data_IF_012675301141
#
_entry.id   IF_012675301141
#
_cell.length_a   1.000
_cell.length_b   1.000
_cell.length_c   1.000
_cell.angle_alpha   90.00
_cell.angle_beta   90.00
_cell.angle_gamma   90.00
#
_symmetry.space_group_name_H-M   'P 1'
#
loop_
_entity.id
_entity.type
_entity.pdbx_description
1 polymer ?
#
# COMPACT_ATOMS: atom_id res chain seq x y z
N UNK A 1 1.26 -2.24 -7.84
CA UNK A 1 1.30 -2.50 -9.49
C UNK A 1 1.19 -1.78 -10.56
N UNK A 2 2.04 -1.25 -11.32
CA UNK A 2 1.35 -0.17 -12.04
C UNK A 2 0.45 -0.02 -12.88
N UNK A 3 -0.52 0.91 -12.77
CA UNK A 3 -1.61 1.44 -13.40
C UNK A 3 -3.02 0.39 -13.03
N UNK A 4 -2.67 -0.57 -11.76
CA UNK A 4 -3.62 -1.96 -11.21
C UNK A 4 -4.09 -0.83 -9.75
N UNK A 5 -3.14 -0.97 -8.70
CA UNK A 5 -3.40 -0.75 -7.29
C UNK A 5 -2.06 0.54 -6.79
N UNK A 6 -1.52 1.58 -7.95
CA UNK A 6 -0.42 2.46 -7.65
C UNK A 6 -1.35 3.94 -8.06
N UNK A 7 -2.42 4.13 -7.51
CA UNK A 7 -3.36 5.33 -7.36
C UNK A 7 -3.18 5.67 -5.88
N UNK A 8 -3.50 7.04 -6.33
CA UNK A 8 -3.68 7.89 -4.48
C UNK A 8 -5.03 7.38 -3.79
N UNK A 9 -5.69 7.08 -4.73
CA UNK A 9 -6.93 6.10 -3.86
C UNK A 9 -6.95 5.62 -3.26
N UNK A 10 -5.98 3.96 -3.98
CA UNK A 10 -5.19 3.28 -3.73
C UNK A 10 -4.20 3.41 -1.83
N UNK A 11 -3.48 4.52 -2.00
CA UNK A 11 -2.53 4.84 -0.80
C UNK A 11 -3.75 5.24 0.32
N UNK A 12 -4.62 6.11 -0.02
CA UNK A 12 -5.67 6.87 1.00
C UNK A 12 -6.43 5.25 1.88
N UNK A 13 -6.84 4.46 1.31
CA UNK A 13 -7.68 3.63 1.68
C UNK A 13 -6.96 2.51 2.24
N UNK A 14 -5.10 2.35 2.09
CA UNK A 14 -4.42 1.50 2.80
C UNK A 14 -4.09 2.34 3.78
N UNK A 15 -3.72 3.41 3.67
CA UNK A 15 -3.61 4.48 4.89
C UNK A 15 -4.64 4.30 6.06
N UNK A 16 -6.10 4.56 5.36
CA UNK A 16 -6.75 4.27 6.47
C UNK A 16 -7.17 2.90 7.32
N UNK A 17 -6.44 1.93 6.91
CA UNK A 17 -6.56 0.14 6.79
C UNK A 17 -5.53 0.08 8.18
N UNK A 18 -4.38 0.59 7.46
CA UNK A 18 -2.97 0.56 8.40
C UNK A 18 -3.81 1.07 9.64
N UNK A 19 -3.72 2.71 9.90
CA UNK A 19 -5.03 3.20 11.23
C UNK A 19 -5.29 2.72 12.07
N UNK A 20 -6.19 1.82 11.36
CA UNK A 20 -7.15 1.02 12.35
C UNK A 20 -6.14 -0.24 13.21
N UNK A 21 -5.19 -0.14 13.10
CA UNK A 21 -4.26 -1.48 14.13
C UNK A 21 -3.43 -0.63 14.94
N UNK A 22 -3.20 -1.56 15.89
CA UNK A 22 -2.04 -1.01 17.11
C UNK A 22 -0.27 -0.70 16.51
N UNK A 23 -0.50 0.24 16.09
CA UNK A 23 1.08 0.55 15.55
C UNK A 23 2.35 -0.03 16.23
N UNK A 24 1.95 -0.25 17.76
CA UNK A 24 3.27 -1.29 18.28
C UNK A 24 3.70 -2.38 17.54
N UNK A 25 2.54 -2.89 17.33
CA UNK A 25 2.28 -4.48 17.29
C UNK A 25 2.19 -4.79 15.70
N UNK A 26 2.25 -3.71 15.23
CA UNK A 26 2.09 -3.97 13.82
C UNK A 26 3.46 -3.39 12.79
N UNK A 27 3.77 -4.13 11.44
CA UNK A 27 4.47 -3.62 10.72
C UNK A 27 3.94 -3.63 9.33
N UNK A 28 4.44 -3.26 8.03
CA UNK A 28 3.68 -3.19 7.05
C UNK A 28 4.75 -3.30 5.86
N UNK A 29 5.26 -3.77 4.97
CA UNK A 29 5.74 -3.79 3.62
C UNK A 29 5.11 -3.34 2.34
N UNK A 30 5.83 -2.58 1.67
CA UNK A 30 5.27 -2.59 0.10
C UNK A 30 6.26 -3.43 -0.82
N UNK A 31 6.04 -4.67 -1.78
CA UNK A 31 6.28 -5.32 -2.69
C UNK A 31 6.51 -4.83 -4.00
N UNK A 32 7.43 -4.61 -4.29
CA UNK A 32 7.55 -3.85 -5.45
C UNK A 32 7.06 -5.50 -6.83
N UNK A 33 6.36 -5.01 -7.80
CA UNK A 33 5.88 -6.05 -8.70
C UNK A 33 6.99 -6.34 -9.49
N UNK A 34 7.22 -7.78 -10.16
CA UNK A 34 8.35 -8.11 -9.95
C UNK A 34 7.92 -9.07 -11.75
N UNK A 35 8.71 -9.31 -12.51
CA UNK A 35 8.13 -10.18 -13.86
C UNK A 35 9.04 -11.64 -14.03
N UNK A 36 9.75 -11.75 -12.68
CA UNK A 36 10.66 -13.02 -12.49
C UNK A 36 9.58 -14.40 -12.12
N UNK A 37 9.99 -15.43 -13.20
CA UNK A 37 8.86 -16.27 -13.30
C UNK A 37 8.35 -16.30 -14.81
N UNK A 38 7.92 -15.14 -15.22
CA UNK A 38 7.31 -15.26 -16.71
C UNK A 38 7.51 -16.30 -17.35
N UNK A 39 9.24 -16.74 -17.78
CA UNK A 39 9.76 -17.54 -18.29
C UNK A 39 9.16 -19.09 -17.83
N UNK A 40 8.62 -19.16 -16.73
CA UNK A 40 8.38 -20.37 -16.24
C UNK A 40 6.87 -20.78 -16.82
N UNK A 41 6.05 -20.10 -16.98
CA UNK A 41 4.67 -19.65 -18.01
C UNK A 41 4.90 -20.19 -19.56
N UNK A 42 5.77 -19.13 -20.47
CA UNK A 42 6.11 -19.84 -21.68
C UNK A 42 6.73 -21.25 -21.56
N UNK A 43 7.27 -21.64 -20.22
CA UNK A 43 8.15 -23.07 -20.20
C UNK A 43 6.52 -24.18 -20.32
N UNK A 44 5.37 -23.57 -19.80
CA UNK A 44 4.33 -24.63 -19.71
C UNK A 44 3.80 -24.40 -20.27
N UNK A 45 3.74 -23.61 -22.01
CA UNK A 45 2.98 -23.20 -22.81
C UNK A 45 1.33 -22.54 -22.57
N UNK A 46 1.91 -21.37 -21.39
CA UNK A 46 0.84 -20.67 -20.55
C UNK A 46 1.39 -19.24 -21.22
N UNK A 47 0.05 -18.83 -21.41
CA UNK A 47 0.42 -17.25 -21.76
C UNK A 47 0.41 -16.20 -20.47
N UNK A 48 1.28 -15.47 -20.51
CA UNK A 48 1.62 -14.86 -19.25
C UNK A 48 0.64 -13.40 -19.28
N UNK A 49 -0.15 -13.14 -18.61
CA UNK A 49 -1.62 -12.08 -18.49
C UNK A 49 -0.86 -10.66 -18.57
N UNK A 50 0.46 -10.51 -17.85
CA UNK A 50 0.85 -9.22 -17.13
C UNK A 50 1.77 -9.26 -17.82
N UNK A 51 2.21 -9.16 -19.07
CA UNK A 51 4.01 -9.19 -19.78
C UNK A 51 3.02 -7.83 -20.35
N UNK A 52 2.38 -6.76 -19.90
CA UNK A 52 2.31 -5.71 -20.71
C UNK A 52 2.64 -4.54 -19.52
N UNK A 53 2.74 -5.53 -18.06
CA UNK A 53 2.59 -4.45 -16.52
C UNK A 53 4.48 -4.37 -16.75
N UNK A 54 4.63 -3.11 -16.82
CA UNK A 54 6.23 -2.77 -16.43
C UNK A 54 6.16 -3.00 -14.81
N UNK A 55 7.78 -3.19 -14.10
CA UNK A 55 8.10 -3.56 -13.16
C UNK A 55 8.13 -1.58 -12.37
N UNK A 56 7.67 -1.33 -11.41
CA UNK A 56 7.71 0.03 -10.73
C UNK A 56 9.11 0.34 -10.21
N UNK A 57 9.47 1.71 -11.01
CA UNK A 57 10.87 2.43 -10.41
C UNK A 57 10.99 2.19 -9.08
N UNK A 58 11.99 2.48 -8.50
CA UNK A 58 12.52 2.98 -7.65
C UNK A 58 12.14 4.04 -6.81
N UNK A 59 12.04 4.99 -7.84
CA UNK A 59 11.01 6.45 -7.56
C UNK A 59 9.60 6.36 -7.27
N UNK A 60 8.76 5.61 -8.16
CA UNK A 60 7.73 5.54 -7.77
C UNK A 60 7.44 4.31 -6.61
N UNK A 61 8.13 3.52 -6.29
CA UNK A 61 7.70 2.77 -5.16
C UNK A 61 8.27 3.76 -3.92
N UNK A 62 9.30 4.47 -4.03
CA UNK A 62 9.31 5.60 -3.22
C UNK A 62 8.20 6.52 -2.67
N UNK A 63 7.61 7.05 -3.86
CA UNK A 63 6.64 8.28 -3.85
C UNK A 63 5.15 7.60 -3.36
N UNK A 64 4.84 6.12 -3.68
CA UNK A 64 3.98 5.43 -3.53
C UNK A 64 4.05 5.33 -1.72
N UNK A 65 4.79 5.02 -1.29
CA UNK A 65 5.43 4.34 0.19
C UNK A 65 5.27 6.53 1.01
N UNK A 66 5.64 7.09 0.29
CA UNK A 66 5.23 8.51 1.55
C UNK A 66 4.10 8.53 0.86
N UNK A 67 3.37 8.71 0.10
CA UNK A 67 1.90 9.03 -0.09
C UNK A 67 0.86 7.92 1.06
N UNK A 68 1.27 6.78 0.92
CA UNK A 68 0.60 5.71 1.96
C UNK A 68 1.07 6.16 3.32
N UNK A 69 2.05 6.59 3.86
CA UNK A 69 2.40 6.84 5.07
C UNK A 69 2.22 8.45 5.76
N UNK A 70 1.48 9.21 4.28
CA UNK A 70 1.12 10.46 4.90
C UNK A 70 -0.62 10.12 5.39
N UNK A 71 -1.04 9.28 4.30
CA UNK A 71 -2.51 8.84 4.58
C UNK A 71 -2.84 8.43 5.90
N UNK A 72 -1.65 7.56 6.23
CA UNK A 72 -1.97 7.09 7.40
C UNK A 72 -1.60 7.53 8.63
N UNK A 73 -0.55 8.57 8.49
CA UNK A 73 -0.78 9.35 9.91
C UNK A 73 -1.95 10.69 10.00
N UNK A 74 -2.18 11.27 8.78
CA UNK A 74 -3.47 11.48 8.73
C UNK A 74 -4.86 10.88 9.32
N UNK A 75 -4.96 9.59 9.21
CA UNK A 75 -5.80 9.15 10.05
C UNK A 75 -5.67 8.39 11.18
N UNK A 76 -4.34 8.45 11.81
CA UNK A 76 -3.91 8.17 12.96
C UNK A 76 -3.92 9.07 13.72
N UNK A 77 -3.63 10.21 13.43
CA UNK A 77 -4.39 11.50 14.02
C UNK A 77 -5.75 11.96 14.28
N UNK A 78 -6.67 11.44 13.09
CA UNK A 78 -7.71 11.76 13.51
C UNK A 78 -8.75 11.08 14.98
N UNK A 79 -7.88 9.38 14.66
CA UNK A 79 -8.48 8.54 15.54
C UNK A 79 -7.93 8.68 17.39
N UNK A 80 -6.82 9.54 17.16
CA UNK A 80 -6.39 9.59 18.59
C UNK A 80 -6.81 11.23 19.48
N UNK A 81 -7.57 12.29 17.76
CA UNK A 81 -8.43 13.23 18.76
C UNK A 81 -9.81 12.71 18.83
N UNK A 82 -10.08 11.39 18.47
CA UNK A 82 -11.59 11.08 19.18
C UNK A 82 -11.47 10.01 20.17
N UNK A 83 -10.27 9.87 20.38
CA UNK A 83 -10.37 9.01 21.56
C UNK A 83 -10.02 9.94 23.10
N UNK A 84 -9.42 10.99 22.60
CA UNK A 84 -9.49 12.14 23.82
C UNK A 84 -10.75 12.72 23.91
N UNK A 85 -11.50 13.11 22.86
CA UNK A 85 -13.09 13.84 23.27
C UNK A 85 -13.96 12.97 23.94
N UNK A 86 -13.72 11.31 23.29
CA UNK A 86 -14.41 10.47 24.73
C UNK A 86 -14.19 10.23 26.04
N UNK A 87 -13.12 10.93 26.28
CA UNK A 87 -11.78 10.74 27.77
C UNK A 87 -12.73 12.05 28.34
N UNK A 88 -13.28 13.47 28.08
CA UNK A 88 -13.65 14.04 28.43
C UNK A 88 -14.86 14.76 28.64
N UNK A 89 -15.57 13.55 28.22
CA UNK A 89 -17.15 13.72 27.94
C UNK A 89 -17.66 12.70 29.29
N UNK A 90 -16.85 12.06 30.05
CA UNK A 90 -17.33 11.28 31.24
C UNK A 90 -17.10 11.88 32.31
#
# INVERSE_FOLDING_TARGET
>A
MPGINDTDYCFDKLGSILAMFNPVNMSFKLLPYHRLGANKWQKLGLEYELEHIKEPTSTEIKQAMQAINQHYQYYLALRSNQQVSLEYSN
#
